data_IF_271478289820
#
_entry.id   IF_271478289820
#
_cell.length_a   1.000
_cell.length_b   1.000
_cell.length_c   1.000
_cell.angle_alpha   90.00
_cell.angle_beta   90.00
_cell.angle_gamma   90.00
#
_symmetry.space_group_name_H-M   'P 1'
#
loop_
_entity.id
_entity.type
_entity.pdbx_description
1 polymer ?
#
# COMPACT_ATOMS: atom_id res chain seq x y z
N UNK A 1 -0.07 31.75 2.92
CA UNK A 1 -0.54 30.46 2.72
C UNK A 1 0.34 29.25 2.23
N UNK A 2 1.77 29.92 1.79
CA UNK A 2 2.63 28.89 0.96
C UNK A 2 3.34 28.06 2.44
N UNK A 3 3.43 28.53 3.66
CA UNK A 3 3.77 27.63 4.55
C UNK A 3 3.66 26.17 5.06
N UNK A 4 2.00 26.67 4.78
CA UNK A 4 1.46 24.92 5.36
C UNK A 4 1.15 24.53 3.97
N UNK A 5 1.20 24.69 2.79
CA UNK A 5 1.04 23.65 1.46
C UNK A 5 2.54 23.18 1.19
N UNK A 6 3.62 23.96 0.97
CA UNK A 6 4.72 23.29 1.08
C UNK A 6 5.18 22.08 2.03
N UNK A 7 4.41 22.10 3.75
CA UNK A 7 4.38 21.16 4.13
C UNK A 7 3.54 19.80 4.09
N UNK A 8 2.59 19.95 3.48
CA UNK A 8 1.78 18.79 2.89
C UNK A 8 0.55 18.99 3.69
N UNK A 9 -0.01 19.89 4.43
CA UNK A 9 -1.10 19.30 4.95
C UNK A 9 -2.27 19.61 5.10
N UNK A 10 -2.15 20.40 3.48
CA UNK A 10 -3.17 20.79 2.40
C UNK A 10 -3.73 19.53 1.56
N UNK A 11 -3.19 18.42 1.36
CA UNK A 11 -3.74 17.79 0.67
C UNK A 11 -3.95 16.03 1.23
N UNK A 12 -5.13 15.62 0.68
CA UNK A 12 -5.44 14.60 1.20
C UNK A 12 -4.41 13.47 0.74
N UNK A 13 -4.47 12.80 2.01
CA UNK A 13 -3.97 11.10 1.68
C UNK A 13 -4.65 10.47 0.59
N UNK A 14 -4.38 9.52 -0.33
CA UNK A 14 -5.26 8.98 -1.29
C UNK A 14 -4.78 7.72 -1.03
N UNK A 15 -3.58 7.15 -0.09
CA UNK A 15 -3.58 6.00 0.16
C UNK A 15 -4.62 5.14 0.14
N UNK A 16 -4.57 3.46 0.06
CA UNK A 16 -5.69 2.50 -0.53
C UNK A 16 -5.26 1.61 0.46
N UNK A 17 -5.88 0.50 0.91
CA UNK A 17 -5.59 -0.59 1.07
C UNK A 17 -5.86 -1.80 -0.21
N UNK A 18 -4.94 -2.06 -0.47
CA UNK A 18 -4.85 -3.51 -1.69
C UNK A 18 -5.43 -4.46 -1.76
N UNK A 19 -5.77 -4.96 -2.38
CA UNK A 19 -6.95 -6.09 -2.03
C UNK A 19 -6.00 -7.52 -2.22
N UNK A 20 -6.72 -8.42 -1.51
CA UNK A 20 -6.17 -10.19 -1.27
C UNK A 20 -6.15 -10.24 -2.64
N UNK A 21 -5.13 -11.22 -3.19
CA UNK A 21 -5.00 -11.88 -4.56
C UNK A 21 -5.19 -13.18 -4.52
N UNK A 22 -6.12 -14.11 -4.68
CA UNK A 22 -6.08 -15.53 -4.68
C UNK A 22 -4.89 -16.37 -4.93
N UNK A 23 -4.49 -17.07 -4.06
CA UNK A 23 -3.15 -17.77 -4.67
C UNK A 23 -2.02 -17.38 -3.29
N UNK A 24 -2.43 -15.89 -2.94
CA UNK A 24 -1.52 -15.37 -2.15
C UNK A 24 -1.78 -15.39 -0.33
N UNK A 25 -1.25 -15.15 0.43
CA UNK A 25 -0.96 -14.75 2.09
C UNK A 25 -1.98 -13.62 2.00
N UNK A 26 -1.00 -13.15 1.80
CA UNK A 26 -1.47 -11.19 1.65
C UNK A 26 -2.12 -10.49 0.23
N UNK A 27 -1.75 -9.18 0.00
CA UNK A 27 -1.87 -8.13 -1.18
C UNK A 27 -0.70 -8.87 -2.00
N UNK A 28 0.00 -8.98 -1.79
CA UNK A 28 1.71 -9.65 -2.67
C UNK A 28 2.58 -10.57 -1.32
N UNK A 29 2.62 -10.67 -0.51
CA UNK A 29 3.03 -11.96 -0.11
C UNK A 29 2.60 -12.85 -0.42
N UNK A 30 3.66 -14.30 -1.03
CA UNK A 30 3.13 -15.30 -1.81
C UNK A 30 3.74 -16.26 -0.37
N UNK A 31 2.92 -17.52 -0.32
CA UNK A 31 3.56 -18.99 0.33
C UNK A 31 4.92 -19.23 -0.21
N UNK A 32 5.69 -19.72 1.31
CA UNK A 32 6.79 -20.87 0.57
C UNK A 32 6.66 -21.66 -0.36
N UNK A 33 7.28 -21.49 -0.93
CA UNK A 33 7.66 -22.54 -2.52
C UNK A 33 8.53 -23.18 -1.90
N UNK A 34 8.23 -24.88 -1.85
CA UNK A 34 8.83 -26.23 -1.68
C UNK A 34 8.86 -26.84 -2.82
N UNK A 35 10.11 -27.14 -3.18
CA UNK A 35 10.37 -27.91 -4.64
C UNK A 35 10.40 -29.15 -4.16
N UNK A 36 9.95 -30.68 -4.90
CA UNK A 36 10.34 -31.61 -4.35
C UNK A 36 11.63 -32.08 -5.13
#
# INVERSE_FOLDING_TARGET
>A
HHAFKEKGFLTRDSRKKERKKYGLAGARKRFQFSKR
#
